data_IF_716238932304
#
_entry.id   IF_716238932304
#
_cell.length_a   1.000
_cell.length_b   1.000
_cell.length_c   1.000
_cell.angle_alpha   90.00
_cell.angle_beta   90.00
_cell.angle_gamma   90.00
#
_symmetry.space_group_name_H-M   'P 1'
#
loop_
_entity.id
_entity.type
_entity.pdbx_description
1 polymer ?
#
# COMPACT_ATOMS: atom_id res chain seq x y z
N UNK A 1 -49.70 -79.31 0.72
CA UNK A 1 -48.54 -78.46 -0.33
C UNK A 1 -49.47 -77.57 -0.62
N UNK A 2 -49.30 -76.25 0.09
CA UNK A 2 -49.03 -74.53 -0.64
C UNK A 2 -50.55 -74.00 0.07
N UNK A 3 -50.18 -73.51 1.13
CA UNK A 3 -51.63 -72.27 0.95
C UNK A 3 -51.27 -71.04 0.70
N UNK A 4 -52.29 -70.30 0.07
CA UNK A 4 -51.98 -68.55 -0.16
C UNK A 4 -51.15 -67.57 0.90
N UNK A 5 -51.26 -66.60 -0.01
CA UNK A 5 -50.91 -65.11 0.87
C UNK A 5 -49.62 -64.50 0.23
N UNK A 6 -48.93 -63.26 -0.29
CA UNK A 6 -49.36 -62.45 0.12
C UNK A 6 -49.34 -61.31 -1.30
N UNK A 7 -50.29 -60.11 -1.22
CA UNK A 7 -50.28 -59.21 -1.47
C UNK A 7 -49.34 -58.34 -0.87
N UNK A 8 -48.49 -58.07 -0.89
CA UNK A 8 -47.35 -56.91 -0.36
C UNK A 8 -46.08 -56.56 -1.37
N UNK A 9 -45.50 -56.18 -2.53
CA UNK A 9 -44.56 -55.61 -2.94
C UNK A 9 -44.84 -54.01 -3.29
N UNK A 10 -45.28 -53.55 -1.75
CA UNK A 10 -45.02 -52.30 -1.52
C UNK A 10 -43.40 -51.80 -1.57
N UNK A 11 -42.77 -50.92 -2.58
CA UNK A 11 -42.25 -49.60 -2.01
C UNK A 11 -41.03 -50.00 -1.59
N UNK A 12 -39.65 -51.17 -1.86
CA UNK A 12 -38.77 -50.96 -1.28
C UNK A 12 -37.10 -51.14 -2.26
N UNK A 13 -37.27 -49.53 -3.18
CA UNK A 13 -36.59 -49.45 -4.13
C UNK A 13 -35.97 -48.42 -4.11
N UNK A 14 -36.04 -47.54 -3.70
CA UNK A 14 -36.01 -45.78 -3.58
C UNK A 14 -35.92 -45.23 -1.68
N UNK A 15 -34.83 -46.11 -1.00
CA UNK A 15 -33.73 -45.87 -0.35
C UNK A 15 -32.66 -46.35 -0.61
N UNK A 16 -31.78 -46.27 -1.60
CA UNK A 16 -30.55 -46.52 -1.46
C UNK A 16 -30.05 -44.62 -1.36
N UNK A 17 -29.87 -44.34 -0.07
CA UNK A 17 -29.58 -43.21 0.60
C UNK A 17 -28.03 -42.57 -0.48
N UNK A 18 -28.58 -41.64 -1.38
CA UNK A 18 -27.85 -40.69 -1.96
C UNK A 18 -26.92 -39.63 -1.08
N UNK A 19 -25.94 -40.57 -0.26
CA UNK A 19 -25.05 -40.07 -0.39
C UNK A 19 -24.07 -38.53 -1.57
N UNK A 20 -24.89 -37.64 -1.82
CA UNK A 20 -24.96 -36.91 -2.71
C UNK A 20 -23.65 -35.96 -1.99
N UNK A 21 -22.39 -36.67 -2.27
CA UNK A 21 -21.22 -35.33 -2.09
C UNK A 21 -21.30 -34.86 -3.61
N UNK A 22 -21.21 -33.94 -3.67
CA UNK A 22 -20.60 -32.81 -4.67
C UNK A 22 -18.99 -33.41 -4.96
N UNK A 23 -18.67 -34.12 -5.79
CA UNK A 23 -17.90 -35.21 -6.23
C UNK A 23 -16.48 -34.43 -7.27
N UNK A 24 -16.47 -32.95 -7.47
CA UNK A 24 -16.05 -32.37 -8.32
C UNK A 24 -14.69 -32.03 -8.25
N UNK A 25 -14.22 -31.42 -6.50
CA UNK A 25 -12.71 -31.21 -5.92
C UNK A 25 -12.72 -31.75 -4.78
N UNK A 26 -11.64 -32.26 -4.19
CA UNK A 26 -11.56 -32.45 -2.88
C UNK A 26 -10.98 -30.86 -1.87
N UNK A 27 -12.13 -30.95 -1.63
CA UNK A 27 -11.94 -29.98 -0.27
C UNK A 27 -10.97 -30.06 1.10
N UNK A 28 -10.33 -29.42 1.69
CA UNK A 28 -9.94 -29.92 2.97
C UNK A 28 -10.37 -29.28 4.06
N UNK A 29 -10.74 -30.34 4.44
CA UNK A 29 -11.48 -29.51 5.58
C UNK A 29 -10.44 -29.53 6.93
N UNK A 30 -10.55 -28.23 7.43
CA UNK A 30 -9.96 -27.75 8.55
C UNK A 30 -10.73 -27.30 9.55
N UNK A 31 -10.09 -28.22 10.87
CA UNK A 31 -11.19 -27.74 12.14
C UNK A 31 -10.67 -25.79 12.38
N UNK A 32 -11.70 -25.71 13.45
CA UNK A 32 -11.80 -24.47 14.02
C UNK A 32 -11.18 -24.34 15.36
N UNK A 33 -9.63 -23.93 15.34
CA UNK A 33 -9.19 -24.63 16.86
C UNK A 33 -9.76 -23.69 17.96
N UNK A 34 -9.44 -24.38 19.22
CA UNK A 34 -10.23 -23.93 20.73
C UNK A 34 -9.33 -22.29 20.67
N UNK A 35 -10.45 -20.82 20.93
CA UNK A 35 -9.68 -20.09 21.50
C UNK A 35 -8.91 -20.31 22.70
N UNK A 36 -7.55 -19.64 23.02
CA UNK A 36 -6.63 -19.25 24.41
C UNK A 36 -7.47 -18.46 25.08
N UNK A 37 -7.18 -18.99 26.27
CA UNK A 37 -7.90 -17.99 27.66
C UNK A 37 -7.14 -16.70 27.43
N UNK A 38 -7.88 -15.77 28.04
CA UNK A 38 -7.28 -14.56 27.77
C UNK A 38 -6.99 -14.21 29.47
N UNK A 39 -5.49 -13.56 29.38
CA UNK A 39 -5.17 -12.94 30.80
C UNK A 39 -6.24 -12.20 31.56
N UNK A 40 -6.11 -12.32 32.73
CA UNK A 40 -6.83 -12.01 33.95
C UNK A 40 -7.11 -10.00 34.03
N UNK A 41 -5.59 -9.91 33.75
CA UNK A 41 -5.52 -7.98 34.03
C UNK A 41 -4.47 -7.29 32.53
N UNK A 42 -4.72 -7.90 31.35
CA UNK A 42 -4.16 -8.10 30.34
C UNK A 42 -4.61 -7.20 29.35
N UNK A 43 -4.07 -5.81 28.52
CA UNK A 43 -4.76 -4.40 27.76
C UNK A 43 -4.02 -5.05 26.01
N UNK A 44 -4.71 -5.90 25.37
CA UNK A 44 -4.45 -6.60 24.15
C UNK A 44 -3.85 -5.16 23.41
N UNK A 45 -2.44 -5.53 22.86
CA UNK A 45 -2.22 -4.52 22.09
C UNK A 45 -3.41 -4.51 20.31
N UNK A 46 -3.62 -3.11 20.21
CA UNK A 46 -4.06 -2.92 19.42
C UNK A 46 -4.52 -3.12 18.15
N UNK A 47 -5.51 -3.81 17.49
CA UNK A 47 -4.47 -4.87 16.07
C UNK A 47 -5.55 -4.15 14.92
N UNK A 48 -5.05 -3.87 13.90
CA UNK A 48 -5.99 -3.49 12.67
C UNK A 48 -5.75 -3.85 11.51
N UNK A 49 -6.92 -4.50 11.01
CA UNK A 49 -6.64 -5.09 9.64
C UNK A 49 -6.69 -4.40 8.10
N UNK A 50 -5.68 -4.13 7.58
CA UNK A 50 -4.96 -3.35 6.83
C UNK A 50 -6.00 -3.68 5.44
N UNK A 51 -5.67 -5.02 4.95
CA UNK A 51 -5.80 -5.43 3.62
C UNK A 51 -6.17 -6.71 3.17
N UNK A 52 -6.44 -7.32 2.42
CA UNK A 52 -6.39 -8.68 2.26
C UNK A 52 -5.97 -8.22 0.51
N UNK A 53 -5.18 -9.70 -0.38
CA UNK A 53 -4.74 -9.69 -1.81
C UNK A 53 -5.35 -11.52 -1.91
N UNK A 54 -5.18 -11.35 -2.99
CA UNK A 54 -5.60 -12.90 -3.94
C UNK A 54 -4.12 -13.03 -4.73
N UNK A 55 -3.31 -13.89 -4.15
CA UNK A 55 -2.45 -14.33 -4.60
C UNK A 55 -2.39 -15.98 -5.70
N UNK A 56 -3.25 -16.44 -6.07
CA UNK A 56 -3.84 -17.74 -6.79
C UNK A 56 -2.97 -18.09 -7.75
N UNK A 57 -2.21 -18.98 -8.12
CA UNK A 57 -1.12 -18.71 -9.38
C UNK A 57 -2.21 -18.75 -10.81
N UNK A 58 -2.13 -18.28 -11.93
CA UNK A 58 -2.56 -18.58 -12.71
C UNK A 58 -2.64 -19.73 -13.29
N UNK A 59 -3.93 -20.08 -13.40
CA UNK A 59 -4.57 -21.09 -13.86
C UNK A 59 -5.09 -22.79 -12.62
N UNK A 60 -4.98 -22.40 -11.61
CA UNK A 60 -5.21 -23.13 -10.44
C UNK A 60 -6.62 -23.29 -10.58
N UNK A 61 -6.96 -24.36 -10.54
CA UNK A 61 -8.68 -25.08 -10.64
C UNK A 61 -8.91 -24.71 -8.83
N UNK A 62 -9.83 -23.40 -8.53
CA UNK A 62 -10.48 -23.05 -7.48
C UNK A 62 -11.35 -23.38 -7.13
N UNK A 63 -12.37 -23.97 -8.24
CA UNK A 63 -14.41 -23.92 -7.85
C UNK A 63 -14.27 -25.22 -9.30
N UNK A 64 -15.04 -26.07 -8.90
CA UNK A 64 -15.99 -27.11 -9.25
C UNK A 64 -17.55 -26.85 -9.52
N UNK A 65 -18.30 -26.69 -9.95
CA UNK A 65 -19.57 -26.53 -10.39
C UNK A 65 -20.71 -27.43 -10.82
N UNK A 66 -21.17 -27.79 -10.39
CA UNK A 66 -22.48 -28.91 -11.16
C UNK A 66 -22.91 -28.19 -12.94
N UNK A 67 -23.29 -29.05 -13.69
CA UNK A 67 -23.56 -27.94 -14.64
C UNK A 67 -25.28 -27.60 -14.59
N UNK A 68 -25.17 -26.45 -15.16
CA UNK A 68 -26.82 -25.58 -14.90
C UNK A 68 -28.01 -27.26 -16.02
N UNK A 69 -28.64 -27.79 -15.68
CA UNK A 69 -29.62 -28.11 -16.72
C UNK A 69 -30.72 -28.96 -16.16
N UNK A 70 -31.53 -30.03 -16.74
CA UNK A 70 -32.41 -31.14 -16.46
C UNK A 70 -31.93 -32.20 -15.61
N UNK A 71 -30.65 -32.24 -16.13
CA UNK A 71 -30.02 -33.87 -15.27
C UNK A 71 -29.17 -33.34 -14.58
N UNK A 72 -28.45 -31.68 -14.21
CA UNK A 72 -27.75 -31.48 -13.25
C UNK A 72 -28.60 -31.54 -11.52
N UNK A 73 -29.39 -31.35 -11.43
CA UNK A 73 -30.04 -31.21 -10.41
C UNK A 73 -30.83 -32.55 -9.81
N UNK A 74 -30.54 -33.80 -10.55
CA UNK A 74 -31.04 -35.06 -9.53
C UNK A 74 -30.05 -35.87 -9.39
N UNK A 75 -28.66 -35.27 -9.51
CA UNK A 75 -27.75 -36.74 -8.93
C UNK A 75 -26.37 -35.33 -8.23
N UNK A 76 -26.41 -34.14 -8.61
CA UNK A 76 -25.62 -33.51 -8.07
C UNK A 76 -24.10 -34.29 -8.96
N UNK A 77 -23.89 -34.85 -9.94
CA UNK A 77 -23.05 -36.01 -10.33
C UNK A 77 -22.92 -35.70 -11.48
N UNK A 78 -21.74 -35.14 -11.80
CA UNK A 78 -21.01 -35.20 -13.23
C UNK A 78 -21.52 -34.88 -14.52
N UNK A 79 -20.76 -34.00 -15.25
CA UNK A 79 -19.58 -34.08 -15.55
C UNK A 79 -19.45 -32.24 -14.51
N UNK A 80 -18.41 -31.59 -13.99
CA UNK A 80 -18.48 -30.79 -13.12
C UNK A 80 -17.71 -29.82 -14.15
N UNK A 81 -17.66 -28.48 -14.31
CA UNK A 81 -16.80 -27.85 -15.22
C UNK A 81 -16.21 -27.04 -14.45
N UNK A 82 -15.08 -27.15 -14.42
CA UNK A 82 -13.87 -26.51 -14.03
C UNK A 82 -13.71 -25.08 -14.51
N UNK A 83 -14.13 -23.95 -13.89
CA UNK A 83 -14.05 -22.51 -13.12
C UNK A 83 -12.87 -22.35 -13.36
N UNK A 84 -12.30 -22.10 -14.56
CA UNK A 84 -11.05 -21.00 -14.01
C UNK A 84 -10.69 -19.71 -14.29
N UNK A 85 -11.30 -18.71 -12.90
CA UNK A 85 -11.48 -17.58 -13.12
C UNK A 85 -10.12 -16.89 -12.58
N UNK A 86 -9.59 -15.85 -13.60
CA UNK A 86 -8.62 -15.37 -13.32
C UNK A 86 -9.14 -14.15 -12.54
N UNK A 87 -8.91 -14.25 -10.99
CA UNK A 87 -8.98 -13.69 -10.05
C UNK A 87 -7.51 -12.74 -9.79
N UNK A 88 -6.58 -12.88 -10.91
CA UNK A 88 -4.91 -12.51 -11.00
C UNK A 88 -5.56 -10.74 -11.09
N UNK A 89 -5.21 -9.75 -9.88
CA UNK A 89 -4.84 -8.49 -10.25
C UNK A 89 -5.96 -7.79 -9.07
N UNK A 90 -7.27 -7.88 -8.43
CA UNK A 90 -8.06 -6.92 -8.22
C UNK A 90 -7.40 -7.61 -6.71
N UNK A 91 -7.50 -6.06 -6.10
CA UNK A 91 -6.92 -6.03 -4.52
C UNK A 91 -8.26 -5.36 -4.44
N UNK A 92 -9.36 -6.13 -4.13
CA UNK A 92 -10.69 -5.75 -3.21
C UNK A 92 -10.44 -5.84 -1.90
N UNK A 93 -10.05 -5.07 -1.31
CA UNK A 93 -10.04 -4.30 0.32
C UNK A 93 -12.13 -4.22 0.17
N UNK A 94 -12.62 -5.18 0.21
CA UNK A 94 -14.14 -5.56 0.32
C UNK A 94 -14.58 -4.79 1.64
N UNK A 95 -15.02 -4.18 2.41
CA UNK A 95 -15.35 -3.87 3.65
C UNK A 95 -16.37 -4.71 4.11
N UNK A 96 -16.54 -5.73 3.61
CA UNK A 96 -17.04 -7.06 4.03
C UNK A 96 -15.79 -7.38 4.78
N UNK A 97 -14.55 -7.80 4.21
CA UNK A 97 -13.55 -8.97 4.37
C UNK A 97 -13.03 -8.15 6.42
N UNK A 98 -12.92 -7.10 6.00
CA UNK A 98 -12.81 -5.88 7.10
C UNK A 98 -13.56 -6.27 8.11
N UNK A 99 -14.82 -6.08 8.39
CA UNK A 99 -15.82 -6.38 9.68
C UNK A 99 -15.44 -7.79 9.92
N UNK A 100 -15.71 -8.70 8.92
CA UNK A 100 -15.73 -9.88 9.10
C UNK A 100 -14.14 -10.07 9.98
N UNK A 101 -13.19 -10.35 9.66
CA UNK A 101 -11.87 -10.57 10.60
C UNK A 101 -12.26 -9.50 11.78
N UNK A 102 -12.47 -8.20 11.57
CA UNK A 102 -12.79 -7.27 12.94
C UNK A 102 -14.02 -8.22 13.92
N UNK A 103 -14.83 -8.27 13.85
CA UNK A 103 -16.09 -9.05 14.35
C UNK A 103 -15.37 -10.13 14.88
N UNK A 104 -14.64 -11.33 14.29
CA UNK A 104 -14.41 -12.20 14.55
C UNK A 104 -13.20 -12.45 15.31
N UNK A 105 -12.18 -11.17 15.20
CA UNK A 105 -11.21 -11.42 16.08
C UNK A 105 -11.49 -10.43 17.88
N UNK A 106 -12.90 -9.87 17.38
CA UNK A 106 -13.14 -8.99 19.09
C UNK A 106 -13.99 -10.15 19.62
N UNK A 107 -14.65 -11.32 19.22
CA UNK A 107 -15.23 -12.23 19.30
C UNK A 107 -14.34 -13.13 20.03
N UNK A 108 -12.96 -13.35 19.95
CA UNK A 108 -12.18 -13.72 20.60
C UNK A 108 -11.37 -12.81 21.62
N UNK A 109 -11.71 -11.61 22.13
CA UNK A 109 -11.74 -10.35 23.01
C UNK A 109 -10.00 -9.87 22.62
N UNK A 110 -9.73 -9.64 21.49
CA UNK A 110 -8.83 -9.18 20.81
C UNK A 110 -9.07 -7.51 20.19
N UNK A 111 -8.24 -6.56 20.72
CA UNK A 111 -9.06 -5.14 20.74
C UNK A 111 -8.34 -4.60 19.52
N UNK A 112 -9.68 -4.72 18.63
CA UNK A 112 -9.76 -4.28 17.29
C UNK A 112 -9.75 -2.91 16.79
N UNK A 113 -9.15 -2.28 15.85
CA UNK A 113 -9.07 -0.70 15.79
C UNK A 113 -9.89 -0.68 14.64
N UNK A 114 -10.92 0.36 13.99
CA UNK A 114 -10.99 0.09 12.55
C UNK A 114 -12.18 -0.37 12.05
N UNK A 115 -13.01 -0.65 12.49
CA UNK A 115 -13.97 -1.32 12.56
C UNK A 115 -15.30 -0.13 11.65
N UNK A 116 -15.60 -1.02 10.25
CA UNK A 116 -16.50 -0.21 9.47
C UNK A 116 -18.00 0.03 10.58
N UNK A 117 -18.44 -1.28 11.32
CA UNK A 117 -19.47 -1.18 12.29
C UNK A 117 -19.35 0.33 13.05
N UNK A 118 -17.92 0.52 13.53
CA UNK A 118 -18.25 1.71 14.30
C UNK A 118 -18.60 3.17 13.95
N UNK A 119 -19.75 3.53 13.34
CA UNK A 119 -19.88 5.19 13.20
C UNK A 119 -19.45 6.25 12.82
N UNK A 120 -18.82 6.50 13.94
CA UNK A 120 -18.82 7.67 14.60
C UNK A 120 -17.74 8.03 14.49
N UNK A 121 -16.63 6.90 15.15
CA UNK A 121 -15.39 7.20 16.05
C UNK A 121 -14.08 6.50 14.77
N UNK A 122 -14.44 5.94 13.72
CA UNK A 122 -13.27 4.91 12.63
C UNK A 122 -11.92 6.02 12.19
N UNK A 123 -11.96 6.94 12.16
CA UNK A 123 -10.30 7.94 11.98
C UNK A 123 -9.91 8.09 13.37
N UNK A 124 -10.14 8.18 14.99
CA UNK A 124 -9.62 8.29 15.99
C UNK A 124 -9.41 6.69 16.31
N UNK A 125 -9.82 5.95 16.40
CA UNK A 125 -9.73 4.61 16.63
C UNK A 125 -8.48 3.75 15.72
N UNK A 126 -8.52 4.26 14.58
CA UNK A 126 -7.10 3.75 13.60
C UNK A 126 -6.07 4.55 13.84
N UNK A 127 -5.97 5.39 14.93
CA UNK A 127 -5.00 5.93 15.18
C UNK A 127 -4.38 5.06 16.56
N UNK A 128 -5.17 4.38 17.05
CA UNK A 128 -4.64 3.58 18.37
C UNK A 128 -3.81 1.97 17.77
N UNK A 129 -4.40 1.58 16.62
CA UNK A 129 -3.18 0.77 16.23
C UNK A 129 -1.62 0.47 16.46
N UNK A 130 -2.05 -0.63 16.67
CA UNK A 130 -0.20 -1.11 17.20
C UNK A 130 0.39 -1.82 16.06
N UNK A 131 -0.62 -2.78 15.58
CA UNK A 131 -0.04 -3.83 14.68
C UNK A 131 -1.46 -4.00 13.43
N UNK A 132 -0.58 -4.26 12.20
CA UNK A 132 -1.36 -3.62 11.30
C UNK A 132 -1.17 -5.10 10.57
N UNK A 133 -2.27 -5.96 10.25
CA UNK A 133 -2.30 -7.08 9.77
C UNK A 133 -2.40 -7.39 8.47
N UNK A 134 -2.41 -7.93 7.36
CA UNK A 134 -2.32 -8.16 6.35
C UNK A 134 -2.56 -9.70 5.88
N UNK A 135 -3.53 -10.39 5.32
CA UNK A 135 -4.19 -11.32 4.50
C UNK A 135 -3.25 -11.76 3.11
N UNK A 136 -3.13 -12.88 2.60
CA UNK A 136 -2.67 -13.34 1.54
C UNK A 136 -3.56 -14.66 1.09
N UNK A 137 -4.44 -14.44 0.02
CA UNK A 137 -4.78 -15.94 0.06
C UNK A 137 -4.24 -16.38 -0.74
N UNK A 138 -3.61 -17.17 -0.65
CA UNK A 138 -2.54 -18.47 -1.86
C UNK A 138 -3.46 -19.85 -2.16
N UNK A 139 -4.88 -20.28 -1.61
CA UNK A 139 -4.84 -21.13 -2.36
C UNK A 139 -6.37 -21.28 -1.84
N UNK A 140 -7.60 -21.64 -2.95
CA UNK A 140 -8.95 -21.66 -2.56
C UNK A 140 -9.22 -22.89 -3.20
N UNK A 141 -10.71 -23.81 -2.40
CA UNK A 141 -11.19 -24.59 -3.32
C UNK A 141 -12.71 -24.91 -3.07
N UNK A 142 -13.15 -24.77 -3.88
CA UNK A 142 -14.57 -24.91 -3.72
C UNK A 142 -14.97 -26.25 -4.44
N UNK A 143 -16.31 -26.49 -3.98
CA UNK A 143 -16.84 -27.64 -4.61
C UNK A 143 -18.26 -27.03 -4.45
N UNK A 144 -19.45 -26.57 -5.20
CA UNK A 144 -20.66 -26.15 -4.98
C UNK A 144 -21.49 -26.90 -6.22
N UNK A 145 -23.09 -26.94 -5.75
CA UNK A 145 -23.58 -28.17 -6.38
C UNK A 145 -24.93 -26.16 -6.38
N UNK A 146 -25.20 -26.88 -7.33
CA UNK A 146 -26.26 -25.45 -7.98
C UNK A 146 -27.67 -26.52 -7.85
N UNK A 147 -28.42 -25.67 -6.97
CA UNK A 147 -29.87 -26.57 -6.66
C UNK A 147 -30.83 -25.83 -7.27
N UNK A 148 -31.96 -26.66 -8.15
CA UNK A 148 -32.97 -25.93 -8.40
C UNK A 148 -34.13 -27.00 -8.37
N UNK A 149 -35.75 -26.28 -8.65
CA UNK A 149 -36.50 -27.26 -8.02
C UNK A 149 -37.08 -28.00 -9.07
N UNK A 150 -37.46 -29.15 -9.01
CA UNK A 150 -37.86 -30.67 -9.39
C UNK A 150 -38.18 -30.33 -10.74
N UNK A 151 -39.70 -29.87 -10.77
CA UNK A 151 -40.49 -29.67 -11.48
C UNK A 151 -40.68 -28.64 -12.34
N UNK A 152 -39.95 -27.44 -12.39
CA UNK A 152 -39.42 -26.41 -13.06
C UNK A 152 -38.49 -25.85 -13.54
N UNK A 153 -37.39 -26.09 -12.77
CA UNK A 153 -35.89 -25.83 -13.06
C UNK A 153 -36.02 -24.50 -12.17
N UNK A 154 -36.53 -24.00 -11.40
CA UNK A 154 -36.38 -22.47 -10.87
C UNK A 154 -34.79 -22.61 -10.07
N UNK A 155 -34.06 -21.52 -10.02
CA UNK A 155 -32.69 -21.52 -9.49
C UNK A 155 -33.42 -21.22 -8.01
N UNK A 156 -32.25 -22.08 -7.25
CA UNK A 156 -32.32 -22.16 -5.40
C UNK A 156 -31.33 -21.76 -5.29
N UNK A 157 -30.09 -21.70 -5.79
CA UNK A 157 -28.64 -20.88 -5.23
C UNK A 157 -28.08 -22.41 -5.23
N UNK A 158 -26.73 -21.94 -4.80
CA UNK A 158 -25.64 -22.91 -4.66
C UNK A 158 -25.85 -23.18 -3.32
N UNK A 159 -25.56 -24.78 -3.12
CA UNK A 159 -24.37 -25.39 -1.69
C UNK A 159 -23.35 -26.11 -1.81
N UNK A 160 -23.04 -26.44 -0.75
CA UNK A 160 -21.53 -27.16 -0.86
C UNK A 160 -20.73 -26.41 -0.08
N UNK A 161 -19.31 -26.59 -0.16
CA UNK A 161 -18.30 -26.58 0.69
C UNK A 161 -16.76 -25.97 0.22
N UNK A 162 -16.33 -25.18 0.68
CA UNK A 162 -14.81 -24.26 0.59
C UNK A 162 -14.13 -24.23 1.66
N UNK A 163 -12.52 -24.57 1.22
CA UNK A 163 -11.77 -23.94 2.06
C UNK A 163 -11.25 -22.77 1.32
N UNK A 164 -9.84 -22.11 2.34
CA UNK A 164 -8.82 -21.27 1.69
C UNK A 164 -8.22 -21.13 2.66
N UNK A 165 -6.90 -21.19 2.27
CA UNK A 165 -5.35 -20.93 3.23
C UNK A 165 -5.31 -19.35 2.88
N UNK A 166 -4.78 -18.93 4.07
CA UNK A 166 -4.39 -17.47 4.11
C UNK A 166 -3.02 -17.63 5.02
N UNK A 167 -2.13 -16.47 4.39
CA UNK A 167 -0.84 -16.51 4.89
C UNK A 167 -1.05 -14.71 5.69
N UNK A 168 -0.98 -14.54 6.70
CA UNK A 168 -1.39 -13.59 7.64
C UNK A 168 0.26 -12.86 7.57
N UNK A 169 0.55 -11.61 7.67
CA UNK A 169 2.01 -10.87 8.05
C UNK A 169 0.90 -9.96 9.27
N UNK A 170 1.72 -9.68 9.86
CA UNK A 170 1.78 -8.90 11.02
C UNK A 170 2.95 -7.73 11.28
N UNK A 171 2.56 -6.19 10.82
CA UNK A 171 3.20 -5.56 11.00
C UNK A 171 3.14 -4.58 12.20
N UNK A 172 4.92 -4.55 12.79
CA UNK A 172 4.60 -3.40 13.75
C UNK A 172 4.57 -2.09 13.06
N UNK A 173 3.69 -1.14 13.43
CA UNK A 173 3.41 0.30 12.95
C UNK A 173 4.75 1.66 13.70
N UNK A 174 4.97 1.22 14.98
CA UNK A 174 5.88 1.59 15.70
C UNK A 174 7.26 1.27 15.18
N UNK A 175 7.47 0.25 15.18
CA UNK A 175 9.32 -0.41 14.81
C UNK A 175 9.05 -0.17 13.22
N UNK A 176 8.18 -0.17 12.36
CA UNK A 176 8.24 -0.08 10.81
C UNK A 176 8.49 -1.57 10.63
N UNK A 177 8.29 -2.57 10.88
CA UNK A 177 8.75 -4.14 10.54
C UNK A 177 7.61 -5.22 10.72
N UNK A 178 7.81 -6.47 9.77
CA UNK A 178 7.13 -7.36 10.21
C UNK A 178 7.65 -8.30 11.55
N UNK A 179 6.97 -8.40 12.14
CA UNK A 179 7.38 -9.11 13.33
C UNK A 179 6.20 -10.46 13.36
N UNK A 180 5.53 -10.94 13.02
CA UNK A 180 5.20 -12.36 12.92
C UNK A 180 4.55 -12.59 11.36
N UNK A 181 4.47 -13.93 11.18
CA UNK A 181 3.90 -14.37 9.91
C UNK A 181 3.44 -15.80 9.84
N UNK A 182 2.20 -16.31 9.66
CA UNK A 182 1.42 -17.68 10.26
C UNK A 182 0.83 -17.89 8.41
N UNK A 183 0.31 -19.25 8.49
CA UNK A 183 -0.45 -19.96 7.29
C UNK A 183 -1.44 -20.43 8.33
N UNK A 184 -2.88 -19.85 7.98
CA UNK A 184 -4.12 -20.69 8.67
C UNK A 184 -4.95 -21.08 7.46
N UNK A 185 -5.54 -22.16 7.64
CA UNK A 185 -6.90 -22.48 7.11
C UNK A 185 -7.92 -22.60 7.59
N UNK A 186 -9.20 -21.95 6.59
CA UNK A 186 -10.05 -21.98 6.96
C UNK A 186 -10.86 -22.71 5.82
N UNK A 187 -12.26 -23.27 6.64
CA UNK A 187 -13.44 -24.37 6.16
C UNK A 187 -14.92 -23.92 5.94
N UNK A 188 -16.06 -24.12 5.34
CA UNK A 188 -17.27 -23.81 5.53
C UNK A 188 -17.89 -24.91 4.66
N UNK A 189 -19.24 -25.15 5.46
CA UNK A 189 -20.50 -25.92 4.70
C UNK A 189 -21.49 -25.57 4.72
N UNK A 190 -22.12 -25.24 3.53
CA UNK A 190 -23.33 -24.54 3.45
C UNK A 190 -24.11 -26.31 3.08
N UNK A 191 -24.86 -26.39 3.86
CA UNK A 191 -26.21 -27.16 3.52
C UNK A 191 -27.39 -27.13 3.27
N UNK A 192 -27.45 -26.04 3.29
CA UNK A 192 -28.72 -25.05 2.12
C UNK A 192 -28.25 -24.37 0.94
N UNK A 193 -29.17 -24.27 0.13
CA UNK A 193 -29.11 -23.93 -0.99
C UNK A 193 -29.40 -22.54 -0.95
N UNK A 194 -28.17 -21.32 -1.20
CA UNK A 194 -28.45 -19.74 -1.26
C UNK A 194 -28.08 -18.98 -2.30
N UNK A 195 -28.67 -17.82 -2.85
CA UNK A 195 -28.95 -17.39 -4.19
C UNK A 195 -27.16 -16.90 -3.99
N UNK A 196 -26.63 -16.47 -2.98
CA UNK A 196 -25.41 -15.85 -2.57
C UNK A 196 -24.58 -16.94 -2.13
N UNK A 197 -24.45 -18.44 -2.05
CA UNK A 197 -24.17 -19.74 -1.66
C UNK A 197 -22.75 -19.42 -1.85
N UNK A 198 -21.93 -18.73 -2.82
CA UNK A 198 -20.73 -19.31 -3.06
C UNK A 198 -19.97 -17.65 -2.28
N UNK A 199 -20.44 -16.56 -2.10
CA UNK A 199 -20.09 -15.14 -1.27
C UNK A 199 -19.95 -15.82 0.22
N UNK A 200 -21.03 -16.18 0.56
CA UNK A 200 -21.48 -17.14 2.08
C UNK A 200 -19.97 -17.79 2.43
N UNK A 201 -20.08 -18.61 1.67
CA UNK A 201 -19.04 -19.53 1.33
C UNK A 201 -17.57 -19.45 1.87
N UNK A 202 -17.17 -18.74 1.36
CA UNK A 202 -16.14 -17.66 1.17
C UNK A 202 -16.13 -17.03 2.13
N UNK A 203 -16.31 -16.25 2.57
CA UNK A 203 -16.77 -15.66 3.97
C UNK A 203 -16.88 -16.15 5.38
N UNK A 204 -17.71 -17.34 5.80
CA UNK A 204 -17.03 -18.07 6.89
C UNK A 204 -15.90 -19.16 6.31
N UNK A 205 -15.11 -19.31 5.84
CA UNK A 205 -13.94 -20.09 5.34
C UNK A 205 -13.06 -18.27 5.66
N UNK A 206 -13.03 -17.99 5.40
CA UNK A 206 -12.30 -16.57 5.73
C UNK A 206 -12.36 -16.09 7.32
N UNK A 207 -13.38 -16.24 7.61
CA UNK A 207 -13.60 -16.05 9.16
C UNK A 207 -12.79 -17.25 9.83
N UNK A 208 -13.22 -18.58 9.50
CA UNK A 208 -12.70 -19.80 10.15
C UNK A 208 -11.19 -19.63 10.18
N UNK A 209 -10.68 -19.20 8.86
CA UNK A 209 -9.36 -18.67 9.24
C UNK A 209 -8.37 -17.71 9.87
N UNK A 210 -9.41 -16.80 10.48
CA UNK A 210 -9.22 -15.38 11.12
C UNK A 210 -9.05 -16.18 12.64
N UNK A 211 -10.09 -17.23 12.89
CA UNK A 211 -10.55 -17.28 14.12
C UNK A 211 -9.08 -17.97 14.25
N UNK A 212 -8.70 -19.31 13.73
CA UNK A 212 -7.85 -19.81 13.61
C UNK A 212 -6.26 -19.21 14.03
N UNK A 213 -5.86 -17.71 13.03
CA UNK A 213 -4.74 -17.03 13.82
C UNK A 213 -5.17 -16.76 15.02
N UNK A 214 -6.35 -15.89 15.66
CA UNK A 214 -6.46 -15.66 16.57
C UNK A 214 -6.24 -16.65 17.38
N UNK A 215 -6.34 -18.03 17.40
CA UNK A 215 -6.57 -18.95 18.22
C UNK A 215 -4.41 -19.58 17.99
N UNK A 216 -3.74 -18.75 17.41
CA UNK A 216 -2.48 -18.73 17.37
C UNK A 216 -1.86 -18.48 18.36
N UNK A 217 -0.95 -19.49 19.16
CA UNK A 217 -0.08 -19.25 20.01
C UNK A 217 0.58 -17.94 20.28
N UNK A 218 1.37 -17.93 18.88
CA UNK A 218 2.70 -17.00 18.94
C UNK A 218 1.89 -15.95 18.47
N UNK A 219 0.97 -15.57 18.09
CA UNK A 219 0.26 -14.42 17.31
C UNK A 219 -1.10 -13.80 18.84
N UNK A 220 -1.48 -15.10 19.63
CA UNK A 220 -1.72 -14.18 20.86
C UNK A 220 -0.53 -14.29 21.71
N UNK A 221 0.44 -14.70 21.65
CA UNK A 221 1.25 -14.01 22.74
C UNK A 221 2.05 -12.65 22.33
N UNK A 222 1.97 -12.56 21.00
CA UNK A 222 2.31 -11.06 20.60
C UNK A 222 1.48 -10.11 20.68
N UNK A 223 0.46 -10.49 20.84
CA UNK A 223 -0.60 -9.21 20.79
C UNK A 223 -1.12 -8.92 22.26
N UNK A 224 -0.94 -9.92 23.36
CA UNK A 224 -1.62 -10.00 24.41
C UNK A 224 0.04 -9.84 25.20
N UNK A 225 1.03 -10.07 25.04
CA UNK A 225 2.41 -10.04 26.23
C UNK A 225 3.30 -9.44 25.14
N UNK A 226 3.47 -9.09 24.32
CA UNK A 226 4.66 -8.35 23.53
C UNK A 226 5.53 -9.13 22.81
N UNK A 227 5.30 -10.60 22.77
CA UNK A 227 6.41 -11.24 22.84
C UNK A 227 6.48 -11.87 21.33
N UNK A 228 7.63 -11.58 20.47
CA UNK A 228 7.85 -12.10 19.23
C UNK A 228 8.23 -13.18 19.12
N UNK A 229 7.74 -14.39 18.28
CA UNK A 229 8.13 -15.52 18.62
C UNK A 229 10.34 -15.19 17.84
N UNK A 230 10.89 -16.45 18.44
CA UNK A 230 12.32 -16.27 18.39
C UNK A 230 12.66 -16.67 17.10
N UNK A 231 12.09 -17.43 16.36
CA UNK A 231 12.55 -18.08 15.17
C UNK A 231 11.26 -18.49 14.25
N UNK A 232 11.37 -16.77 13.65
CA UNK A 232 10.05 -16.54 12.84
C UNK A 232 10.93 -17.47 11.33
N UNK A 233 10.20 -18.44 10.75
CA UNK A 233 10.95 -18.78 9.33
C UNK A 233 10.50 -18.12 8.19
N UNK A 234 11.10 -17.09 7.47
CA UNK A 234 11.05 -16.38 6.79
C UNK A 234 10.80 -14.88 7.11
N UNK A 235 12.09 -14.48 7.67
CA UNK A 235 12.45 -13.14 6.95
C UNK A 235 13.13 -13.47 5.80
N UNK A 236 11.78 -12.94 4.88
CA UNK A 236 11.50 -12.23 3.83
C UNK A 236 12.54 -10.58 3.87
N UNK A 237 13.86 -11.15 4.32
CA UNK A 237 14.52 -9.77 3.35
C UNK A 237 13.17 -9.39 2.41
N UNK A 238 12.44 -8.47 3.09
CA UNK A 238 12.05 -7.70 1.74
C UNK A 238 12.70 -7.01 1.22
N UNK A 239 12.17 -6.98 -0.02
CA UNK A 239 13.54 -5.75 -0.63
C UNK A 239 12.84 -4.68 -0.96
N UNK A 240 12.14 -4.01 0.23
CA UNK A 240 11.65 -2.81 0.71
C UNK A 240 11.58 -2.91 1.99
N UNK A 241 12.04 -4.19 3.18
CA UNK A 241 12.82 -3.75 4.21
C UNK A 241 13.36 -2.58 3.83
N UNK A 242 13.75 -1.89 5.11
CA UNK A 242 14.80 -1.03 4.32
C UNK A 242 16.07 -2.02 4.97
N UNK A 243 17.24 -1.68 4.04
CA UNK A 243 18.19 -2.32 3.76
C UNK A 243 19.14 -1.26 4.81
N UNK A 244 20.26 -1.89 5.91
CA UNK A 244 20.46 -1.07 7.02
C UNK A 244 21.29 0.18 6.37
N UNK A 245 21.06 1.17 6.53
CA UNK A 245 21.61 2.53 5.99
C UNK A 245 23.06 2.88 5.57
N UNK A 246 22.90 2.92 4.05
CA UNK A 246 24.68 2.74 4.04
C UNK A 246 25.14 4.04 3.99
N UNK A 247 24.38 5.14 4.24
CA UNK A 247 25.37 6.76 5.12
C UNK A 247 25.21 6.75 6.49
N UNK A 248 25.82 7.78 6.85
CA UNK A 248 25.27 8.15 8.40
C UNK A 248 25.12 9.16 8.12
N UNK A 249 23.32 9.17 8.90
CA UNK A 249 22.70 10.35 8.73
C UNK A 249 23.23 11.63 9.65
N UNK A 250 24.27 11.38 10.38
CA UNK A 250 25.04 12.31 11.50
C UNK A 250 26.79 13.01 10.04
N UNK A 251 26.63 12.38 8.73
CA UNK A 251 28.19 12.64 8.43
C UNK A 251 27.57 14.57 8.02
N UNK A 252 29.16 15.04 8.51
CA UNK A 252 28.89 16.24 8.19
C UNK A 252 28.93 16.52 6.38
N UNK A 253 28.11 17.12 5.97
CA UNK A 253 27.77 17.67 3.94
C UNK A 253 28.07 18.82 4.54
N UNK A 254 28.99 19.59 3.71
CA UNK A 254 29.60 20.60 3.44
C UNK A 254 29.57 21.09 1.53
N UNK A 255 28.82 22.38 1.59
CA UNK A 255 28.44 22.82 -0.02
C UNK A 255 29.94 23.66 -0.03
N UNK A 256 30.43 23.42 -1.22
CA UNK A 256 31.88 24.25 -1.76
C UNK A 256 31.07 25.61 -2.21
N UNK A 257 31.95 26.68 -1.82
CA UNK A 257 31.68 27.68 -2.99
C UNK A 257 31.86 27.98 -3.52
N UNK A 258 30.59 28.23 -4.72
CA UNK A 258 30.64 27.75 -5.77
C UNK A 258 30.68 29.72 -6.39
N UNK A 259 31.21 30.00 -7.05
CA UNK A 259 31.11 31.30 -8.17
C UNK A 259 29.58 31.67 -8.61
N UNK A 260 28.68 32.36 -8.28
CA UNK A 260 27.47 32.72 -8.95
C UNK A 260 27.48 32.84 -10.28
N UNK A 261 26.63 32.87 -11.21
CA UNK A 261 26.66 32.50 -12.68
C UNK A 261 26.26 34.13 -12.57
N UNK A 262 26.87 34.96 -13.96
CA UNK A 262 26.53 35.80 -14.01
C UNK A 262 25.99 36.43 -15.33
N UNK A 263 26.14 35.65 -16.29
CA UNK A 263 26.08 35.69 -17.44
C UNK A 263 24.36 35.27 -17.96
N UNK A 264 23.77 35.55 -19.13
CA UNK A 264 22.54 35.25 -19.05
C UNK A 264 22.21 33.93 -18.91
N UNK A 265 20.83 33.11 -18.43
CA UNK A 265 20.78 31.98 -18.43
C UNK A 265 20.87 31.27 -20.16
N UNK A 266 21.27 30.17 -19.62
CA UNK A 266 21.32 29.63 -20.90
C UNK A 266 20.39 28.14 -21.16
N UNK A 267 18.93 28.33 -21.23
CA UNK A 267 18.20 27.32 -21.29
C UNK A 267 18.41 25.70 -22.03
N UNK A 268 19.30 25.61 -22.96
CA UNK A 268 20.03 24.17 -22.85
C UNK A 268 21.07 23.76 -21.95
N UNK A 269 21.53 24.59 -21.22
CA UNK A 269 22.11 23.87 -19.74
C UNK A 269 21.55 23.42 -18.68
N UNK A 270 19.36 23.90 -18.85
CA UNK A 270 18.74 23.40 -17.81
C UNK A 270 18.54 22.24 -17.64
N UNK A 271 18.29 21.62 -18.79
CA UNK A 271 18.28 20.02 -18.75
C UNK A 271 19.56 19.10 -18.95
N UNK A 272 19.86 18.35 -17.81
CA UNK A 272 19.18 17.70 -16.58
C UNK A 272 19.32 18.38 -15.49
N UNK A 273 18.85 19.56 -15.01
CA UNK A 273 18.86 20.15 -13.42
C UNK A 273 18.28 19.47 -12.74
N UNK A 274 16.68 19.09 -12.83
CA UNK A 274 15.59 18.26 -11.94
C UNK A 274 15.58 17.17 -12.20
N UNK A 275 15.32 16.55 -10.98
CA UNK A 275 15.36 14.75 -11.39
C UNK A 275 13.66 14.50 -10.36
N UNK A 276 13.06 13.54 -11.24
CA UNK A 276 12.11 13.28 -10.74
C UNK A 276 12.08 11.84 -9.41
N UNK A 277 11.16 12.12 -8.25
CA UNK A 277 11.34 11.59 -7.35
C UNK A 277 10.22 10.47 -6.93
N UNK A 278 10.36 8.97 -7.08
CA UNK A 278 9.02 8.56 -6.96
C UNK A 278 9.48 7.74 -5.41
N UNK A 279 8.29 7.81 -4.45
CA UNK A 279 8.33 7.13 -2.88
C UNK A 279 6.84 6.30 -3.37
N UNK A 280 7.21 5.33 -3.34
CA UNK A 280 5.80 4.51 -3.73
C UNK A 280 4.92 5.08 -4.74
N UNK A 281 3.53 5.78 -4.17
CA UNK A 281 2.56 6.22 -5.12
C UNK A 281 2.83 7.73 -5.07
N UNK A 282 3.35 8.40 -4.53
CA UNK A 282 3.92 9.78 -4.28
C UNK A 282 5.04 10.02 -5.60
N UNK A 283 4.92 11.35 -6.17
CA UNK A 283 6.20 11.61 -7.14
C UNK A 283 6.09 12.90 -6.71
N UNK A 284 7.19 13.72 -7.05
CA UNK A 284 7.99 15.05 -7.01
C UNK A 284 9.15 15.48 -8.06
N UNK A 285 9.90 16.50 -7.50
CA UNK A 285 11.10 16.82 -8.10
C UNK A 285 11.73 17.05 -7.19
N UNK A 286 13.13 17.23 -7.73
CA UNK A 286 14.43 17.30 -7.11
C UNK A 286 15.65 17.90 -7.40
N UNK A 287 16.78 18.17 -6.94
CA UNK A 287 17.90 18.44 -7.55
C UNK A 287 19.21 18.24 -7.26
N UNK A 288 20.18 18.33 -7.58
CA UNK A 288 21.59 18.23 -6.49
C UNK A 288 22.26 19.46 -6.71
N UNK A 289 22.45 18.78 -5.45
CA UNK A 289 23.39 19.46 -4.43
C UNK A 289 25.10 20.05 -4.48
N UNK A 290 25.52 18.65 -4.85
CA UNK A 290 26.88 18.58 -4.17
C UNK A 290 27.21 16.76 -5.74
N UNK A 291 28.48 16.96 -6.00
CA UNK A 291 29.16 15.96 -6.97
C UNK A 291 29.70 14.81 -6.45
N UNK A 292 28.26 14.47 -5.27
CA UNK A 292 29.02 13.05 -4.46
C UNK A 292 27.54 12.43 -4.83
N UNK A 293 25.73 12.91 -5.15
CA UNK A 293 25.06 13.04 -5.01
C UNK A 293 23.93 13.03 -4.40
N UNK A 294 24.42 14.02 -3.93
CA UNK A 294 23.42 14.74 -2.87
C UNK A 294 21.88 15.79 -3.56
N UNK A 295 20.88 15.12 -3.00
CA UNK A 295 19.72 15.39 -3.69
C UNK A 295 19.00 16.48 -2.80
N UNK A 296 18.31 18.06 -2.86
CA UNK A 296 17.18 18.00 -2.05
C UNK A 296 15.73 18.18 -2.89
N UNK A 297 15.10 17.87 -2.12
CA UNK A 297 13.21 17.91 -2.00
C UNK A 297 12.47 17.99 -0.82
N UNK A 298 11.69 17.71 -1.49
CA UNK A 298 10.48 18.44 -0.46
C UNK A 298 10.23 16.91 1.01
N UNK A 299 9.70 16.84 2.19
CA UNK A 299 9.66 16.18 2.75
C UNK A 299 8.24 15.42 2.70
N UNK A 300 7.43 16.04 2.09
CA UNK A 300 5.86 15.57 1.65
C UNK A 300 6.11 14.33 0.56
N UNK A 301 7.13 14.98 -0.15
CA UNK A 301 7.16 14.00 -1.29
C UNK A 301 7.63 12.59 -1.02
N UNK A 302 8.36 12.78 -0.29
CA UNK A 302 8.92 11.68 0.23
C UNK A 302 8.58 10.77 1.22
N UNK A 303 7.85 11.46 2.08
CA UNK A 303 6.42 10.97 2.97
C UNK A 303 7.19 9.88 3.94
N UNK A 304 7.21 8.77 4.42
CA UNK A 304 8.12 8.31 5.41
C UNK A 304 8.93 6.97 4.63
N UNK A 305 9.26 7.52 3.61
CA UNK A 305 10.02 6.63 3.26
C UNK A 305 11.54 6.60 3.31
N UNK A 306 12.28 5.89 3.46
CA UNK A 306 13.57 5.46 3.81
C UNK A 306 14.60 6.06 2.33
N UNK A 307 14.09 5.02 1.25
CA UNK A 307 14.67 5.32 -0.07
C UNK A 307 13.31 5.51 -0.97
N UNK A 308 13.94 6.38 -1.98
CA UNK A 308 12.99 6.68 -2.90
C UNK A 308 13.75 6.11 -4.53
N UNK A 309 12.86 6.21 -5.44
CA UNK A 309 13.66 6.12 -6.93
C UNK A 309 13.98 7.62 -7.88
N UNK A 310 14.65 7.25 -7.98
CA UNK A 310 15.58 8.57 -9.18
C UNK A 310 14.83 8.65 -10.23
N UNK A 311 14.63 9.10 -11.10
CA UNK A 311 14.59 8.95 -12.19
C UNK A 311 14.41 10.86 -13.27
N UNK A 312 15.65 10.09 -13.80
CA UNK A 312 16.64 11.74 -14.67
C UNK A 312 16.26 11.35 -16.16
N UNK A 313 16.42 12.87 -16.55
CA UNK A 313 15.44 12.94 -18.13
C UNK A 313 16.36 12.47 -19.25
N UNK A 314 15.73 11.35 -19.79
CA UNK A 314 16.51 10.58 -21.22
C UNK A 314 16.94 9.49 -20.46
N UNK A 315 16.86 8.96 -19.04
CA UNK A 315 17.36 7.55 -18.87
C UNK A 315 16.40 6.30 -18.56
N UNK A 316 16.38 4.97 -19.26
CA UNK A 316 15.79 3.83 -18.79
C UNK A 316 15.48 3.63 -17.04
N UNK A 317 16.97 3.86 -16.82
CA UNK A 317 17.48 3.30 -15.73
C UNK A 317 16.87 4.21 -14.68
N UNK A 318 16.27 3.02 -13.21
CA UNK A 318 15.83 4.05 -12.23
C UNK A 318 16.66 4.31 -11.16
N UNK A 319 17.70 5.07 -10.42
CA UNK A 319 18.40 5.23 -9.75
C UNK A 319 17.92 5.00 -8.42
N UNK A 320 18.71 4.57 -7.46
CA UNK A 320 17.92 4.74 -6.11
C UNK A 320 18.71 5.69 -5.24
N UNK A 321 18.22 6.69 -4.22
CA UNK A 321 18.31 7.05 -3.26
C UNK A 321 18.13 7.07 -1.70
N UNK A 322 18.62 7.02 -0.91
CA UNK A 322 18.66 6.92 0.76
C UNK A 322 18.23 8.46 0.82
N UNK A 323 17.48 8.54 2.45
CA UNK A 323 16.45 10.37 3.06
C UNK A 323 17.76 9.75 3.87
N UNK A 324 18.88 11.01 3.72
CA UNK A 324 19.28 11.40 5.08
C UNK A 324 18.84 11.89 6.29
N UNK A 325 18.26 12.78 5.33
CA UNK A 325 17.60 13.68 6.68
C UNK A 325 16.21 14.44 6.38
N UNK A 326 15.59 14.93 7.57
CA UNK A 326 13.75 15.25 6.96
C UNK A 326 13.71 16.05 8.09
N UNK A 327 13.08 17.77 7.34
CA UNK A 327 12.71 18.62 8.59
C UNK A 327 11.46 18.79 7.77
N UNK A 328 10.74 18.06 8.99
CA UNK A 328 9.03 18.19 8.36
C UNK A 328 8.04 19.75 8.69
N UNK A 329 9.31 20.52 9.34
CA UNK A 329 8.48 21.60 9.46
C UNK A 329 8.76 22.84 8.01
N UNK A 330 10.46 22.67 7.81
CA UNK A 330 10.50 23.19 6.64
C UNK A 330 10.06 22.57 5.31
N UNK A 331 9.53 21.68 5.49
CA UNK A 331 9.19 20.68 4.43
C UNK A 331 10.17 20.37 3.55
N UNK A 332 11.34 19.71 4.13
CA UNK A 332 12.36 19.64 3.05
C UNK A 332 13.22 18.31 3.55
N UNK A 333 13.75 18.04 2.64
CA UNK A 333 14.71 16.54 2.80
C UNK A 333 15.60 16.31 2.20
N UNK A 334 16.72 15.72 2.53
CA UNK A 334 18.47 15.36 1.72
C UNK A 334 18.35 14.28 1.58
N UNK A 335 18.18 13.88 -0.15
CA UNK A 335 18.70 12.24 -0.24
C UNK A 335 19.95 12.32 -0.71
N UNK A 336 20.30 10.90 -0.64
CA UNK A 336 22.05 10.52 -1.18
C UNK A 336 21.66 9.39 -2.07
N UNK A 337 22.14 9.81 -3.11
CA UNK A 337 22.32 8.23 -4.37
C UNK A 337 23.04 7.51 -3.54
N UNK A 338 22.54 5.95 -3.89
CA UNK A 338 23.28 4.50 -3.25
C UNK A 338 24.34 4.28 -4.32
N UNK A 339 24.36 4.51 -5.73
CA UNK A 339 25.03 4.12 -6.75
C UNK A 339 25.27 5.39 -7.86
N UNK A 340 26.68 5.74 -7.92
CA UNK A 340 26.07 6.43 -8.92
C UNK A 340 26.68 6.15 -10.52
N UNK A 341 25.86 6.29 -11.46
CA UNK A 341 25.98 5.81 -12.98
C UNK A 341 27.06 6.61 -13.16
N UNK A 342 28.17 5.83 -13.75
CA UNK A 342 29.52 6.27 -14.47
C UNK A 342 29.86 7.18 -15.46
N UNK A 343 28.51 7.30 -15.91
CA UNK A 343 28.21 8.12 -17.18
C UNK A 343 27.26 9.17 -17.11
N UNK A 344 26.88 9.48 -16.38
CA UNK A 344 25.47 10.70 -15.39
C UNK A 344 26.01 11.34 -15.26
N UNK A 345 25.82 12.84 -16.57
CA UNK A 345 26.53 14.22 -16.43
C UNK A 345 25.47 15.05 -15.70
N UNK A 346 25.94 14.95 -13.95
CA UNK A 346 24.79 16.06 -13.31
C UNK A 346 25.44 16.97 -13.28
N UNK A 347 24.37 18.05 -13.71
CA UNK A 347 24.71 19.61 -13.34
C UNK A 347 24.02 20.33 -11.94
N UNK A 348 24.54 19.99 -11.08
CA UNK A 348 25.09 20.64 -9.83
C UNK A 348 25.27 22.32 -9.90
N UNK A 349 24.22 23.34 -10.12
CA UNK A 349 23.90 24.47 -10.00
C UNK A 349 24.56 25.51 -8.71
N UNK A 350 25.13 26.57 -9.26
CA UNK A 350 25.55 27.58 -7.84
C UNK A 350 24.30 27.98 -7.10
N UNK A 351 24.71 28.18 -5.78
CA UNK A 351 23.94 28.72 -4.76
C UNK A 351 23.72 29.79 -4.67
N UNK A 352 22.75 30.68 -4.35
CA UNK A 352 22.29 31.88 -4.02
C UNK A 352 21.94 32.36 -2.32
N UNK A 353 22.38 32.60 -1.69
CA UNK A 353 22.00 32.37 -0.64
C UNK A 353 21.11 33.70 -0.65
N UNK A 354 21.34 34.65 -1.00
CA UNK A 354 20.47 35.46 -0.69
C UNK A 354 19.09 35.55 -1.53
N UNK A 355 18.14 35.66 -0.37
CA UNK A 355 16.58 35.80 -1.19
C UNK A 355 16.62 36.82 -2.14
N UNK A 356 15.93 36.46 -3.82
CA UNK A 356 15.58 37.32 -4.39
C UNK A 356 14.86 38.34 -4.03
N UNK A 357 15.04 39.83 -4.34
CA UNK A 357 14.57 41.05 -4.58
C UNK A 357 12.94 40.86 -5.11
N UNK A 358 12.03 41.01 -4.54
CA UNK A 358 10.87 41.56 -5.57
C UNK A 358 10.83 42.17 -6.75
N UNK A 359 10.30 41.63 -7.88
CA UNK A 359 10.46 41.63 -9.09
C UNK A 359 11.34 41.19 -9.81
N UNK A 360 12.51 40.40 -9.32
CA UNK A 360 13.69 40.07 -10.05
C UNK A 360 12.77 38.42 -10.63
N UNK A 361 13.38 38.45 -11.95
CA UNK A 361 12.82 37.38 -13.00
C UNK A 361 13.64 35.50 -11.98
N UNK A 362 12.64 34.85 -12.03
CA UNK A 362 12.87 33.81 -11.57
C UNK A 362 12.24 32.32 -12.80
N UNK A 363 12.85 31.35 -12.50
CA UNK A 363 12.65 30.33 -12.97
C UNK A 363 12.24 28.98 -12.17
N UNK A 364 11.15 28.23 -12.41
CA UNK A 364 11.05 26.61 -11.88
C UNK A 364 11.15 25.85 -13.00
N UNK A 365 11.82 25.18 -12.64
CA UNK A 365 12.32 24.25 -12.77
C UNK A 365 11.62 22.47 -12.41
N UNK A 366 10.79 21.53 -12.90
CA UNK A 366 10.27 20.33 -12.31
C UNK A 366 10.23 19.74 -13.27
N UNK A 367 9.94 18.37 -12.69
CA UNK A 367 9.19 16.98 -13.56
C UNK A 367 7.60 16.66 -13.38
N UNK A 368 6.75 17.75 -13.87
CA UNK A 368 5.43 17.15 -13.54
C UNK A 368 5.20 15.78 -13.32
N UNK A 369 3.93 15.49 -13.05
CA UNK A 369 3.65 13.88 -12.80
C UNK A 369 3.84 13.08 -13.97
N UNK A 370 3.73 13.33 -15.75
CA UNK A 370 3.93 12.40 -16.79
C UNK A 370 5.86 13.13 -16.69
N UNK A 371 6.08 11.31 -16.73
CA UNK A 371 7.64 11.37 -17.66
C UNK A 371 7.87 12.45 -18.97
N UNK A 372 6.96 12.25 -19.76
CA UNK A 372 6.97 13.27 -21.07
C UNK A 372 7.42 14.19 -20.67
N UNK A 373 6.91 15.08 -19.78
CA UNK A 373 7.35 16.65 -19.34
C UNK A 373 8.25 16.89 -18.03
N UNK A 374 9.30 15.76 -18.00
CA UNK A 374 10.61 16.23 -16.75
C UNK A 374 11.03 17.52 -17.83
N UNK A 375 11.98 18.23 -17.04
CA UNK A 375 12.73 19.46 -17.25
C UNK A 375 11.81 20.37 -18.07
N UNK A 376 10.67 20.40 -17.58
CA UNK A 376 9.30 21.55 -17.62
C UNK A 376 10.27 22.96 -17.03
N UNK A 377 10.38 23.96 -18.12
CA UNK A 377 11.51 25.06 -17.31
C UNK A 377 9.87 25.97 -17.39
N UNK A 378 9.49 27.02 -16.63
CA UNK A 378 8.25 27.81 -16.56
C UNK A 378 8.90 29.21 -15.81
N UNK A 379 8.65 30.74 -16.08
CA UNK A 379 8.81 31.82 -15.81
C UNK A 379 7.82 32.49 -15.72
N UNK A 380 8.56 33.73 -14.23
CA UNK A 380 7.78 34.92 -13.69
C UNK A 380 8.98 35.52 -12.74
N UNK A 381 8.10 36.04 -11.91
CA UNK A 381 8.83 36.92 -11.20
C UNK A 381 8.88 36.93 -9.80
N UNK A 382 9.24 37.35 -8.64
CA UNK A 382 9.12 37.29 -7.65
C UNK A 382 8.08 38.62 -7.29
N UNK A 383 7.45 37.77 -6.69
CA UNK A 383 5.71 38.71 -6.24
C UNK A 383 6.04 38.80 -4.96
N UNK A 384 6.46 38.75 -3.76
CA UNK A 384 6.17 38.88 -2.80
C UNK A 384 7.49 38.00 -1.45
N UNK A 385 7.69 38.47 -0.74
CA UNK A 385 7.90 37.70 0.70
C UNK A 385 6.82 37.42 1.76
N UNK A 386 6.16 36.49 1.58
CA UNK A 386 5.05 35.80 2.93
C UNK A 386 5.71 35.27 3.82
N UNK A 387 5.20 35.53 4.91
CA UNK A 387 5.39 34.92 6.66
C UNK A 387 4.11 34.11 6.40
N UNK A 388 4.00 32.60 6.20
CA UNK A 388 3.36 31.80 6.21
C UNK A 388 3.05 31.49 7.72
N UNK A 389 1.87 31.99 8.04
CA UNK A 389 1.34 31.84 10.15
C UNK A 389 1.10 30.21 10.72
N UNK A 390 0.93 29.30 9.57
CA UNK A 390 0.37 28.37 9.85
C UNK A 390 2.23 27.34 9.71
N UNK A 391 2.57 27.66 9.19
CA UNK A 391 4.24 26.38 9.10
C UNK A 391 5.01 27.38 9.65
N UNK A 392 4.93 28.88 10.13
CA UNK A 392 5.80 29.71 10.80
C UNK A 392 6.86 30.04 10.32
N UNK A 393 7.17 30.25 9.00
CA UNK A 393 8.08 30.13 8.35
C UNK A 393 7.99 31.81 6.83
N UNK A 394 9.46 31.72 6.84
CA UNK A 394 9.42 32.96 5.45
C UNK A 394 8.95 32.33 4.00
N UNK A 395 8.89 32.63 2.90
CA UNK A 395 8.58 32.00 1.45
C UNK A 395 8.86 33.08 0.67
N UNK A 396 9.31 32.82 -0.57
CA UNK A 396 9.15 33.54 -1.77
C UNK A 396 8.38 33.35 -2.43
N UNK A 397 7.46 34.09 -2.65
CA UNK A 397 6.23 33.92 -3.21
C UNK A 397 6.00 34.35 -4.85
N UNK A 398 5.75 33.78 -5.81
CA UNK A 398 6.17 33.66 -7.47
C UNK A 398 5.09 33.32 -8.48
N UNK A 399 4.87 34.06 -8.96
CA UNK A 399 3.91 34.27 -10.61
C UNK A 399 4.24 33.09 -11.23
N UNK A 400 5.06 32.22 -11.12
CA UNK A 400 6.11 30.76 -11.97
C UNK A 400 5.03 30.03 -11.84
N UNK A 401 4.16 29.46 -12.61
CA UNK A 401 3.23 28.60 -13.25
C UNK A 401 4.29 27.09 -12.82
N UNK A 402 3.63 26.62 -11.96
CA UNK A 402 3.98 24.86 -11.32
C UNK A 402 2.59 23.79 -11.54
N UNK A 403 3.26 22.82 -11.68
CA UNK A 403 1.86 21.84 -11.84
C UNK A 403 2.37 20.73 -10.59
N UNK A 404 1.22 19.73 -10.78
CA UNK A 404 1.76 18.79 -9.66
C UNK A 404 2.84 18.02 -10.36
N UNK A 405 3.75 17.65 -9.28
CA UNK A 405 5.02 16.89 -9.42
C UNK A 405 5.94 17.98 -9.51
N UNK A 406 5.83 19.29 -10.09
CA UNK A 406 6.93 20.14 -9.70
C UNK A 406 7.41 20.20 -8.28
N UNK A 407 6.56 19.53 -7.12
CA UNK A 407 6.98 19.80 -5.51
C UNK A 407 8.89 19.76 -5.52
N UNK A 408 9.49 20.02 -4.64
CA UNK A 408 10.88 19.82 -4.59
C UNK A 408 12.19 20.84 -5.59
N UNK A 409 11.56 20.90 -6.80
CA UNK A 409 12.39 21.16 -7.57
C UNK A 409 13.18 22.76 -7.86
N UNK A 410 14.03 23.39 -8.45
CA UNK A 410 14.67 24.28 -7.95
C UNK A 410 13.79 25.70 -8.43
N UNK A 411 14.27 26.49 -7.37
CA UNK A 411 13.61 28.05 -8.51
C UNK A 411 15.58 28.68 -8.69
N UNK A 412 15.37 29.16 -9.74
CA UNK A 412 16.43 29.88 -10.28
C UNK A 412 16.37 30.99 -10.73
N UNK A 413 17.46 32.43 -10.64
CA UNK A 413 17.58 33.63 -10.31
C UNK A 413 17.69 33.58 -12.15
N UNK A 414 17.77 34.87 -12.81
CA UNK A 414 18.06 35.13 -14.15
C UNK A 414 19.28 34.63 -14.42
N UNK A 415 19.96 34.09 -14.11
CA UNK A 415 21.48 33.43 -14.45
C UNK A 415 21.68 32.33 -14.13
N UNK A 416 20.37 31.45 -13.59
CA UNK A 416 20.28 30.08 -13.32
C UNK A 416 21.27 29.59 -12.20
N UNK A 417 21.25 30.88 -10.80
CA UNK A 417 21.64 30.33 -9.34
C UNK A 417 20.49 29.78 -9.09
N UNK A 418 20.94 28.91 -8.02
CA UNK A 418 19.19 28.22 -7.44
C UNK A 418 18.89 29.29 -5.72
N UNK A 419 17.71 29.59 -5.71
CA UNK A 419 18.03 30.82 -5.07
C UNK A 419 16.52 30.16 -4.28
N UNK A 420 15.74 29.01 -4.48
CA UNK A 420 14.64 28.99 -3.94
C UNK A 420 14.63 27.17 -4.23
N UNK A 421 13.35 26.55 -3.27
CA UNK A 421 13.02 24.92 -3.68
C UNK A 421 11.70 25.20 -3.68
N UNK A 422 10.77 24.68 -4.83
CA UNK A 422 9.43 24.79 -4.45
C UNK A 422 8.54 23.99 -3.71
N UNK A 423 7.34 24.67 -3.27
CA UNK A 423 6.63 23.45 -2.39
C UNK A 423 5.17 22.92 -2.82
N UNK A 424 4.47 23.60 -3.04
CA UNK A 424 2.98 23.53 -3.92
C UNK A 424 2.30 24.77 -4.06
N UNK A 425 1.38 24.88 -4.94
CA UNK A 425 0.68 26.06 -5.36
C UNK A 425 -0.38 26.77 -4.50
N UNK A 426 -0.33 27.76 -4.30
CA UNK A 426 -1.72 28.37 -3.45
C UNK A 426 -2.94 27.90 -4.11
N UNK A 427 -3.91 26.90 -3.44
CA UNK A 427 -5.31 26.70 -3.27
C UNK A 427 -5.68 27.53 -2.95
N UNK A 428 -7.12 27.96 -2.82
CA UNK A 428 -8.02 28.51 -2.54
C UNK A 428 -9.19 27.55 -2.36
N UNK A 429 -9.80 27.86 -1.40
CA UNK A 429 -11.05 26.99 -1.64
C UNK A 429 -12.14 26.13 -2.63
N UNK A 430 -11.82 27.23 -3.71
CA UNK A 430 -11.97 26.62 -5.03
C UNK A 430 -10.95 26.38 -5.94
N UNK A 431 -10.69 25.16 -5.93
CA UNK A 431 -9.37 24.56 -7.14
C UNK A 431 -9.15 25.22 -8.42
N UNK A 432 -8.88 26.62 -8.27
CA UNK A 432 -7.99 27.37 -9.17
C UNK A 432 -6.40 27.67 -8.73
N UNK A 433 -5.91 27.49 -9.87
CA UNK A 433 -4.82 27.97 -9.16
C UNK A 433 -4.68 29.55 -9.58
N UNK A 434 -3.87 30.29 -8.46
CA UNK A 434 -4.33 31.19 -8.07
C UNK A 434 -3.64 32.32 -9.05
N UNK A 435 -2.20 31.63 -9.67
CA UNK A 435 -1.33 32.36 -10.03
C UNK A 435 0.07 32.26 -9.32
N UNK A 436 -0.15 31.90 -8.41
CA UNK A 436 0.83 32.67 -7.04
C UNK A 436 0.96 31.23 -6.56
N UNK A 437 2.10 31.29 -6.75
CA UNK A 437 3.39 30.58 -5.80
C UNK A 437 4.45 30.39 -4.63
N UNK A 438 4.33 29.41 -3.96
CA UNK A 438 5.45 29.39 -2.62
C UNK A 438 6.24 28.56 -2.97
N UNK A 439 7.96 29.31 -2.98
CA UNK A 439 8.88 28.79 -2.76
C UNK A 439 9.84 28.76 -1.32
N UNK A 440 10.22 27.46 -0.89
CA UNK A 440 11.24 27.93 0.41
C UNK A 440 12.25 28.58 -0.44
N UNK A 441 12.95 29.48 0.94
CA UNK A 441 14.33 29.71 -0.13
C UNK A 441 15.36 28.95 0.40
N UNK A 442 16.11 29.48 -0.34
CA UNK A 442 17.40 28.46 -0.27
C UNK A 442 18.27 28.03 0.40
N UNK A 443 18.74 29.26 1.57
CA UNK A 443 18.93 29.61 2.53
C UNK A 443 18.53 28.90 3.66
N UNK A 444 17.60 28.81 4.30
CA UNK A 444 16.43 28.73 5.17
C UNK A 444 16.26 26.34 5.10
N UNK A 445 16.36 25.98 3.59
CA UNK A 445 16.23 24.61 3.51
C UNK A 445 17.80 24.25 3.92
N UNK A 446 19.00 25.07 3.73
CA UNK A 446 20.31 24.01 3.93
C UNK A 446 20.13 24.64 5.78
N UNK A 447 20.25 25.54 6.16
CA UNK A 447 19.87 25.69 7.70
C UNK A 447 18.96 24.89 8.55
N UNK A 448 17.88 24.02 7.71
CA UNK A 448 17.01 23.18 8.41
C UNK A 448 17.60 21.73 8.49
N UNK A 449 18.19 21.54 7.45
CA UNK A 449 18.76 20.21 7.00
C UNK A 449 20.65 20.00 7.85
N UNK A 450 21.05 21.02 8.34
CA UNK A 450 22.18 21.50 8.48
C UNK A 450 23.36 20.96 7.91
N UNK A 451 23.22 21.92 6.91
CA UNK A 451 24.25 22.13 5.54
C UNK A 451 25.06 23.04 5.65
N UNK A 452 25.87 23.35 6.05
CA UNK A 452 26.42 24.76 5.75
C UNK A 452 27.01 24.82 4.57
N UNK A 453 27.28 26.13 3.92
CA UNK A 453 27.92 26.72 2.56
C UNK A 453 29.70 27.20 3.06
N UNK A 454 30.74 26.54 2.79
CA UNK A 454 32.03 26.93 3.05
C UNK A 454 32.16 28.56 2.66
N UNK A 455 32.94 29.04 3.54
CA UNK A 455 33.14 30.90 2.97
C UNK A 455 34.32 30.70 1.96
N UNK A 456 33.68 31.62 0.75
CA UNK A 456 34.74 31.47 -0.28
C UNK A 456 36.26 32.11 0.06
#
# INVERSE_FOLDING_TARGET
MTPQRSILILFCFLLATSLSGCGGIRVDKTAVQQPLDQPVDSRPAPIGFNKIRYAIPTGATIMSQSPRGLTGWLTCAGPYGTVQRGITGRTFVDDRYKTLFNDTMESLGYDVTGNPGRLFDEEEDMMRTTYSIGARVTDIKADLCHRQTFLFGYDRGEDGEAALTVEWTVFDLLHRKNVFKTTTKGYARLGTANFEGTDVLMEEAFAAAAHNLGADKDFHDLVFFGLAPENTPGTFEDPYENPPSLYDSRESVTLPARPLFTGGLDMGALSPVAVMIQAGNTHGSGFFITREGHILTNAHVVGAASRVRIVTAGKKEKLIAEVLRIDRKRDVALLKLEEWPGDFAMTVLPIRLDKPAVSETVYAVGAPAYKQLQDTVTKGIVSAHRYDRKARQWEIQADVTIHGGSSGGPLLDAHGNIVGLAVSGYVNGAQELSGLNNFIPIADALEALDIPVSKP
#
